data_IF_574291383968
#
_entry.id   IF_574291383968
#
_cell.length_a   1.000
_cell.length_b   1.000
_cell.length_c   1.000
_cell.angle_alpha   90.00
_cell.angle_beta   90.00
_cell.angle_gamma   90.00
#
_symmetry.space_group_name_H-M   'P 1'
#
loop_
_entity.id
_entity.type
_entity.pdbx_description
1 polymer ?
#
# COMPACT_ATOMS: atom_id res chain seq x y z
N UNK A 1 -1.48 19.97 -62.47
CA UNK A 1 -0.70 19.81 -61.81
C UNK A 1 -0.36 19.93 -60.23
N UNK A 2 -1.07 18.56 -59.57
CA UNK A 2 -1.36 19.06 -58.44
C UNK A 2 -0.40 18.81 -57.16
N UNK A 3 -0.53 19.64 -56.58
CA UNK A 3 0.72 19.93 -55.29
C UNK A 3 0.93 18.18 -54.42
N UNK A 4 1.82 17.85 -53.74
CA UNK A 4 1.89 16.89 -53.17
C UNK A 4 1.48 17.08 -51.62
N UNK A 5 0.55 16.75 -50.81
CA UNK A 5 0.27 17.39 -49.61
C UNK A 5 1.27 16.45 -48.91
N UNK A 6 2.25 16.82 -47.99
CA UNK A 6 3.18 16.35 -47.25
C UNK A 6 2.22 16.17 -45.67
N UNK A 7 1.93 14.56 -45.80
CA UNK A 7 1.42 14.74 -44.04
C UNK A 7 2.54 14.33 -42.94
N UNK A 8 2.63 15.21 -42.73
CA UNK A 8 3.44 14.99 -41.12
C UNK A 8 3.00 14.21 -40.20
N UNK A 9 3.93 12.87 -39.95
CA UNK A 9 3.72 12.07 -38.99
C UNK A 9 2.77 12.23 -37.70
N UNK A 10 1.92 11.97 -37.69
CA UNK A 10 0.91 12.09 -36.25
C UNK A 10 2.14 11.78 -34.56
N UNK A 11 2.67 13.04 -33.87
CA UNK A 11 2.14 12.36 -32.72
C UNK A 11 1.44 12.18 -31.90
N UNK A 12 1.37 10.33 -32.17
CA UNK A 12 0.61 10.30 -31.31
C UNK A 12 0.81 10.44 -29.83
N UNK A 13 -0.32 10.50 -28.58
CA UNK A 13 -0.26 10.46 -27.68
C UNK A 13 0.04 9.73 -26.95
N UNK A 14 1.44 10.16 -26.45
CA UNK A 14 2.19 8.48 -25.37
C UNK A 14 1.41 8.44 -24.36
N UNK A 15 0.47 7.89 -24.21
CA UNK A 15 -0.15 7.00 -22.93
C UNK A 15 1.00 6.87 -21.63
N UNK A 16 0.62 6.91 -20.50
CA UNK A 16 1.93 6.53 -19.58
C UNK A 16 2.29 5.03 -19.80
N UNK A 17 1.36 4.15 -20.15
CA UNK A 17 1.54 2.56 -20.44
C UNK A 17 2.68 2.24 -20.97
N UNK A 18 3.08 3.78 -22.32
CA UNK A 18 4.10 2.85 -23.36
C UNK A 18 5.35 3.42 -23.04
N UNK A 19 5.55 3.97 -22.25
CA UNK A 19 7.14 4.31 -21.61
C UNK A 19 7.49 3.30 -20.64
N UNK A 20 8.96 2.71 -21.36
CA UNK A 20 9.54 1.47 -20.76
C UNK A 20 10.60 2.22 -20.03
N UNK A 21 11.20 1.76 -19.46
CA UNK A 21 12.52 1.95 -18.91
C UNK A 21 13.45 2.80 -18.59
N UNK A 22 14.08 2.17 -20.06
CA UNK A 22 15.13 3.06 -21.00
C UNK A 22 14.66 4.27 -21.17
N UNK A 23 13.52 4.74 -21.54
CA UNK A 23 12.59 6.26 -21.47
C UNK A 23 12.98 6.47 -20.64
N UNK A 24 12.32 5.91 -19.39
CA UNK A 24 12.08 6.49 -18.08
C UNK A 24 13.21 7.13 -17.58
N UNK A 25 14.20 5.83 -17.32
CA UNK A 25 15.59 6.62 -17.27
C UNK A 25 16.62 7.31 -17.80
N UNK A 26 16.14 8.23 -18.86
CA UNK A 26 17.04 8.95 -19.53
C UNK A 26 16.31 10.68 -18.84
N UNK A 27 14.86 10.57 -18.18
CA UNK A 27 14.98 11.57 -17.44
C UNK A 27 15.68 11.92 -15.76
N UNK A 28 16.05 12.65 -15.62
CA UNK A 28 16.59 12.78 -14.19
C UNK A 28 15.93 13.06 -13.14
N UNK A 29 14.60 13.94 -13.61
CA UNK A 29 13.69 13.69 -12.26
C UNK A 29 12.99 12.67 -11.75
N UNK A 30 12.83 11.64 -13.37
CA UNK A 30 12.65 10.06 -12.76
C UNK A 30 13.87 9.32 -11.75
N UNK A 31 14.93 9.53 -12.22
CA UNK A 31 16.11 8.73 -11.29
C UNK A 31 15.83 9.83 -9.88
N UNK A 32 16.00 10.89 -9.73
CA UNK A 32 15.81 11.49 -8.42
C UNK A 32 14.77 10.89 -7.77
N UNK A 33 13.29 10.94 -8.24
CA UNK A 33 12.13 10.72 -7.82
C UNK A 33 11.85 9.10 -7.18
N UNK A 34 12.78 7.84 -7.74
CA UNK A 34 13.12 6.70 -7.66
C UNK A 34 14.05 6.87 -6.89
N UNK A 35 15.46 7.34 -6.20
CA UNK A 35 16.27 7.27 -5.53
C UNK A 35 15.66 7.52 -4.45
N UNK A 36 14.99 9.18 -3.91
CA UNK A 36 14.57 9.08 -3.00
C UNK A 36 13.37 8.36 -2.73
N UNK A 37 12.32 7.98 -3.45
CA UNK A 37 11.57 7.08 -2.72
C UNK A 37 11.61 5.51 -1.78
N UNK A 38 12.55 5.20 -3.10
CA UNK A 38 13.70 4.18 -2.39
C UNK A 38 14.31 4.27 -0.67
N UNK A 39 15.16 5.50 -0.99
CA UNK A 39 15.83 5.91 -0.13
C UNK A 39 14.98 5.92 1.38
N UNK A 40 13.74 6.35 1.57
CA UNK A 40 12.83 6.92 2.04
C UNK A 40 11.79 5.62 2.86
N UNK A 41 11.95 4.79 2.06
CA UNK A 41 11.71 3.41 2.64
C UNK A 41 11.93 2.86 2.72
N UNK A 42 13.86 2.76 2.34
CA UNK A 42 14.81 1.64 2.91
C UNK A 42 15.05 2.59 4.79
N UNK A 43 14.88 3.82 4.73
CA UNK A 43 14.93 5.10 5.71
C UNK A 43 14.08 4.02 7.06
N UNK A 44 12.50 4.41 6.33
CA UNK A 44 11.55 4.06 7.09
C UNK A 44 11.54 2.66 7.54
N UNK A 45 11.67 1.60 6.73
CA UNK A 45 12.18 0.15 7.25
C UNK A 45 12.92 -0.06 8.69
N UNK A 46 14.17 0.65 8.17
CA UNK A 46 15.12 1.11 9.46
C UNK A 46 14.30 1.09 10.76
N UNK A 47 13.41 2.59 11.05
CA UNK A 47 12.82 2.90 12.08
C UNK A 47 11.95 2.01 12.53
N UNK A 48 10.90 2.03 11.92
CA UNK A 48 9.53 1.44 11.97
C UNK A 48 9.43 0.15 12.84
N UNK A 49 10.88 -1.00 13.30
CA UNK A 49 10.65 -1.25 14.58
C UNK A 49 10.80 -1.01 15.77
N UNK A 50 11.65 -0.14 16.18
CA UNK A 50 11.68 1.16 16.94
C UNK A 50 10.68 1.67 17.47
N UNK A 51 10.24 2.59 16.38
CA UNK A 51 8.52 3.33 16.67
C UNK A 51 7.66 1.96 16.72
N UNK A 52 7.46 1.05 16.43
CA UNK A 52 6.60 -0.31 17.07
C UNK A 52 6.47 -0.29 18.36
N UNK A 53 8.15 -0.71 18.69
CA UNK A 53 8.37 -0.76 19.92
C UNK A 53 8.22 0.00 20.91
N UNK A 54 7.58 1.22 20.69
CA UNK A 54 7.74 2.68 21.69
C UNK A 54 6.34 2.99 21.40
N UNK A 55 5.21 2.48 20.37
CA UNK A 55 4.16 2.17 20.21
C UNK A 55 3.32 1.70 21.06
N UNK A 56 3.72 0.23 21.00
CA UNK A 56 3.54 -0.70 21.77
C UNK A 56 3.25 -0.66 23.31
N UNK A 57 4.63 0.20 23.70
CA UNK A 57 4.65 0.58 25.19
C UNK A 57 4.14 1.49 25.97
N UNK A 58 2.81 2.24 24.68
CA UNK A 58 2.29 3.65 25.26
C UNK A 58 0.72 2.94 25.64
N UNK A 59 0.19 3.54 26.85
CA UNK A 59 -1.08 3.23 27.17
C UNK A 59 -2.23 3.63 26.06
N UNK A 60 -2.81 2.64 25.62
CA UNK A 60 -3.95 3.11 24.38
C UNK A 60 -5.46 3.41 25.01
N UNK A 61 -6.29 4.00 24.72
CA UNK A 61 -7.87 3.68 24.44
C UNK A 61 -8.54 2.48 23.80
N UNK A 62 -9.87 1.51 24.74
CA UNK A 62 -10.16 0.58 24.04
C UNK A 62 -11.37 1.14 23.31
N UNK A 63 -11.35 0.56 21.92
CA UNK A 63 -12.78 1.68 21.03
C UNK A 63 -13.76 0.73 21.39
N UNK A 64 -15.23 1.05 21.82
CA UNK A 64 -16.10 -0.43 21.52
C UNK A 64 -16.46 -0.17 20.05
N UNK A 65 -17.03 -1.53 19.54
CA UNK A 65 -17.01 -2.05 17.72
C UNK A 65 -17.92 -2.80 17.76
N UNK A 66 -18.99 -2.17 17.40
CA UNK A 66 -20.37 -3.15 17.69
C UNK A 66 -20.39 -3.89 16.87
N UNK A 67 -19.70 -4.27 15.34
CA UNK A 67 -19.48 -5.26 14.63
C UNK A 67 -18.76 -5.98 14.96
N UNK A 68 -17.31 -5.97 15.74
CA UNK A 68 -16.43 -7.00 15.91
C UNK A 68 -17.15 -7.87 17.34
N UNK A 69 -17.80 -6.93 17.81
CA UNK A 69 -18.36 -7.48 19.40
C UNK A 69 -19.40 -8.72 18.67
N UNK A 70 -19.83 -8.68 17.70
CA UNK A 70 -20.56 -9.45 16.89
C UNK A 70 -20.39 -10.19 16.29
N UNK A 71 -18.97 -10.39 15.53
CA UNK A 71 -18.50 -11.52 14.71
C UNK A 71 -17.48 -12.41 15.41
N UNK A 72 -17.32 -13.46 15.05
CA UNK A 72 -16.27 -14.87 15.89
C UNK A 72 -15.40 -14.69 15.80
N UNK A 73 -14.30 -13.97 17.07
CA UNK A 73 -13.09 -14.25 16.46
C UNK A 73 -12.14 -15.37 15.89
N UNK A 74 -11.39 -15.87 14.82
CA UNK A 74 -11.25 -17.19 14.20
C UNK A 74 -9.63 -16.57 13.61
N UNK A 75 -8.62 -17.61 14.00
CA UNK A 75 -7.61 -18.05 12.85
C UNK A 75 -7.71 -17.78 11.57
N UNK A 76 -7.21 -17.41 11.15
CA UNK A 76 -7.37 -17.07 9.38
C UNK A 76 -6.24 -16.18 9.12
N UNK A 77 -5.24 -16.50 10.43
CA UNK A 77 -3.83 -15.77 9.67
C UNK A 77 -3.11 -16.41 8.17
N UNK A 78 -3.22 -17.56 7.92
CA UNK A 78 -3.17 -18.41 6.58
C UNK A 78 -3.86 -18.07 5.20
N UNK A 79 -4.69 -17.43 5.52
CA UNK A 79 -5.87 -17.35 4.62
C UNK A 79 -5.07 -15.85 4.12
N UNK A 80 -5.18 -14.81 5.46
CA UNK A 80 -4.88 -13.58 5.22
C UNK A 80 -3.74 -13.44 4.32
N UNK A 81 -2.32 -13.77 5.20
CA UNK A 81 -1.35 -13.37 4.35
C UNK A 81 -1.13 -14.25 2.67
N UNK A 82 -2.05 -15.48 2.75
CA UNK A 82 -1.65 -16.22 1.27
C UNK A 82 -2.83 -15.26 0.60
N UNK A 83 -3.65 -14.15 0.88
CA UNK A 83 -4.77 -12.83 -0.09
C UNK A 83 -3.21 -11.88 0.00
N UNK A 84 -2.92 -11.36 0.82
CA UNK A 84 -1.74 -10.45 0.82
C UNK A 84 -0.47 -10.52 -0.35
N UNK A 85 0.11 -11.85 0.14
CA UNK A 85 1.26 -11.96 -0.78
C UNK A 85 0.77 -12.31 -2.25
N UNK A 86 -0.24 -13.10 -2.66
CA UNK A 86 -0.38 -12.86 -3.65
C UNK A 86 -0.94 -12.04 -4.65
N UNK A 87 -2.22 -11.06 -3.58
CA UNK A 87 -1.85 -9.67 -4.36
C UNK A 87 -0.71 -8.61 -4.45
N UNK A 88 0.13 -8.86 -3.86
CA UNK A 88 1.19 -8.28 -4.01
C UNK A 88 1.88 -8.41 -5.13
N UNK A 89 2.26 -9.85 -4.83
CA UNK A 89 2.57 -10.60 -6.58
C UNK A 89 2.07 -9.99 -7.66
N UNK A 90 0.76 -10.21 -7.66
CA UNK A 90 0.26 -9.30 -8.90
C UNK A 90 0.72 -8.04 -8.88
N UNK A 91 0.13 -7.41 -8.27
CA UNK A 91 0.68 -6.13 -8.04
C UNK A 91 2.10 -5.80 -8.75
N UNK A 92 2.86 -6.32 -7.86
CA UNK A 92 4.51 -5.83 -8.42
C UNK A 92 4.87 -6.48 -10.10
N UNK A 93 4.52 -8.00 -10.30
CA UNK A 93 4.64 -8.10 -11.76
C UNK A 93 4.02 -7.13 -12.54
N UNK A 94 2.83 -6.60 -11.72
CA UNK A 94 2.27 -5.68 -13.33
C UNK A 94 2.53 -4.36 -13.16
N UNK A 95 3.17 -4.15 -12.37
CA UNK A 95 3.86 -2.37 -12.34
C UNK A 95 5.13 -2.64 -12.66
N UNK A 96 6.12 -3.66 -12.26
CA UNK A 96 7.44 -3.91 -12.44
C UNK A 96 8.13 -3.38 -14.01
N UNK A 97 7.21 -3.81 -15.07
CA UNK A 97 7.33 -3.10 -16.07
C UNK A 97 6.69 -1.81 -16.88
N UNK A 98 6.05 -1.58 -15.89
CA UNK A 98 5.25 -0.05 -15.91
C UNK A 98 6.09 1.43 -14.79
N UNK A 99 7.58 1.77 -15.57
CA UNK A 99 8.31 2.50 -14.64
C UNK A 99 7.51 3.57 -13.82
N UNK A 100 6.55 4.64 -14.93
CA UNK A 100 5.93 5.54 -14.12
C UNK A 100 4.91 5.68 -12.99
N UNK A 101 4.10 4.46 -13.22
CA UNK A 101 3.25 3.47 -12.19
C UNK A 101 3.89 3.14 -11.40
N UNK A 102 4.44 2.21 -11.22
CA UNK A 102 5.87 1.77 -9.31
C UNK A 102 6.44 2.95 -9.39
N UNK A 103 6.70 4.03 -9.76
CA UNK A 103 7.42 4.95 -9.13
C UNK A 103 6.27 5.34 -8.45
N UNK A 104 5.00 6.02 -8.84
CA UNK A 104 3.87 6.58 -8.27
C UNK A 104 3.49 5.46 -6.87
N UNK A 105 3.40 4.50 -7.30
CA UNK A 105 2.53 3.59 -6.36
C UNK A 105 4.22 3.03 -5.22
N UNK A 106 5.69 3.56 -5.45
CA UNK A 106 6.41 3.88 -4.38
C UNK A 106 6.10 4.64 -3.36
N UNK A 107 5.85 5.94 -4.32
CA UNK A 107 5.34 7.38 -3.16
C UNK A 107 4.64 7.39 -2.69
N UNK A 108 3.32 6.76 -3.34
CA UNK A 108 2.10 6.51 -2.29
C UNK A 108 2.37 5.70 -1.30
N UNK A 109 3.03 4.74 -1.21
CA UNK A 109 3.25 3.36 -0.30
C UNK A 109 4.21 4.24 0.84
N UNK A 110 5.20 4.95 0.50
CA UNK A 110 5.54 5.81 1.55
C UNK A 110 5.10 6.87 2.47
N UNK A 111 3.98 7.28 1.59
CA UNK A 111 2.93 8.16 1.83
C UNK A 111 2.29 7.51 2.84
N UNK A 112 1.68 6.27 2.65
CA UNK A 112 0.70 5.44 3.09
C UNK A 112 1.78 5.06 4.96
N UNK A 113 2.80 5.17 4.66
CA UNK A 113 3.15 4.60 5.96
C UNK A 113 3.58 6.29 7.23
N UNK A 114 3.71 6.91 5.99
CA UNK A 114 3.81 8.62 7.23
C UNK A 114 2.57 8.62 7.29
N UNK A 115 1.38 8.31 7.08
CA UNK A 115 -0.04 8.45 7.17
C UNK A 115 -0.23 7.41 8.50
N UNK A 116 0.23 6.26 8.43
CA UNK A 116 -0.03 5.41 9.63
C UNK A 116 1.11 5.60 11.00
N UNK A 117 2.29 6.25 10.94
CA UNK A 117 2.49 6.26 11.86
C UNK A 117 2.46 7.58 12.44
N UNK A 118 1.59 8.78 11.92
CA UNK A 118 1.27 9.50 11.78
C UNK A 118 -0.51 8.89 13.00
N UNK A 119 -1.12 8.31 12.45
CA UNK A 119 -2.50 7.71 13.02
C UNK A 119 -1.96 7.05 14.22
N UNK A 120 -0.95 6.20 14.54
CA UNK A 120 -0.21 5.67 15.34
C UNK A 120 0.02 6.38 16.71
N UNK A 121 0.93 7.46 15.94
CA UNK A 121 1.18 8.73 17.12
C UNK A 121 0.47 9.59 17.82
N UNK A 122 -1.16 9.86 16.99
CA UNK A 122 -2.11 11.15 17.51
C UNK A 122 -3.11 9.83 18.33
N UNK A 123 -3.35 8.99 17.81
CA UNK A 123 -4.38 7.99 18.14
C UNK A 123 -3.79 6.71 18.72
N UNK A 124 -3.13 6.63 19.93
CA UNK A 124 -2.87 5.63 20.51
C UNK A 124 -4.24 4.13 21.37
N UNK A 125 -4.10 3.18 20.60
CA UNK A 125 -5.12 2.03 20.99
C UNK A 125 -4.66 0.91 21.38
N UNK A 126 -5.56 0.60 22.57
CA UNK A 126 -5.51 -0.95 22.65
C UNK A 126 -6.24 -1.85 21.98
N UNK A 127 -5.77 -3.35 21.48
CA UNK A 127 -6.04 -3.91 20.65
C UNK A 127 -7.54 -4.10 21.01
N UNK A 128 -8.52 -4.73 19.80
CA UNK A 128 -9.82 -5.70 20.11
C UNK A 128 -10.01 -6.37 20.83
N UNK A 129 -10.69 -6.43 22.22
CA UNK A 129 -11.27 -7.67 22.42
C UNK A 129 -11.32 -8.71 21.70
N UNK A 130 -10.93 -10.08 22.22
CA UNK A 130 -10.69 -11.09 21.64
C UNK A 130 -9.88 -10.92 20.43
N UNK A 131 -8.53 -10.26 20.36
CA UNK A 131 -7.49 -10.17 19.34
C UNK A 131 -6.96 -11.48 19.19
N UNK A 132 -7.06 -12.34 18.05
CA UNK A 132 -6.29 -13.38 17.67
C UNK A 132 -4.90 -12.60 16.77
N UNK A 133 -3.60 -13.14 17.65
CA UNK A 133 -2.47 -12.86 16.69
C UNK A 133 -2.23 -13.11 15.57
N UNK A 134 -2.31 -12.22 14.43
CA UNK A 134 -1.62 -12.68 13.33
C UNK A 134 0.33 -13.63 13.30
N UNK A 135 0.45 -14.67 12.61
CA UNK A 135 1.18 -15.25 12.41
C UNK A 135 1.55 -15.26 11.10
N UNK A 136 2.49 -14.66 10.94
CA UNK A 136 3.05 -14.67 9.09
C UNK A 136 4.13 -16.08 9.22
N UNK A 137 3.63 -16.76 8.50
CA UNK A 137 3.99 -17.84 8.07
C UNK A 137 5.27 -18.28 7.21
N UNK A 138 5.66 -16.89 7.01
CA UNK A 138 6.71 -16.83 5.64
C UNK A 138 8.14 -16.00 6.89
N UNK A 139 7.81 -14.72 7.71
CA UNK A 139 8.55 -14.27 8.68
C UNK A 139 8.93 -15.37 9.72
N UNK A 140 7.87 -16.11 10.05
CA UNK A 140 8.31 -17.20 11.50
C UNK A 140 8.90 -18.59 10.71
N UNK A 141 9.09 -18.78 9.53
CA UNK A 141 9.81 -19.86 8.89
C UNK A 141 11.62 -19.46 8.14
N UNK A 142 11.33 -17.68 8.28
CA UNK A 142 12.88 -17.44 7.28
C UNK A 142 13.05 -16.46 8.38
N UNK A 143 13.01 -15.27 8.81
CA UNK A 143 13.44 -14.58 10.24
C UNK A 143 12.94 -14.76 11.22
N UNK A 144 13.74 -15.04 12.22
CA UNK A 144 13.59 -15.79 13.48
C UNK A 144 12.57 -14.67 14.44
N UNK A 145 11.75 -15.15 14.57
CA UNK A 145 10.22 -13.88 14.91
C UNK A 145 10.50 -13.04 15.94
N UNK A 146 10.21 -11.94 15.80
CA UNK A 146 10.20 -10.58 16.40
C UNK A 146 10.08 -11.70 18.29
N UNK A 147 10.55 -10.60 18.99
CA UNK A 147 10.58 -11.33 20.64
C UNK A 147 8.80 -11.22 21.43
N UNK A 148 8.20 -9.77 20.42
CA UNK A 148 6.49 -9.66 20.62
C UNK A 148 5.65 -9.45 19.48
N UNK A 149 4.60 -9.97 19.14
CA UNK A 149 3.81 -9.75 18.37
C UNK A 149 3.25 -8.42 18.41
N UNK A 150 3.20 -7.50 17.23
CA UNK A 150 2.82 -6.29 16.69
C UNK A 150 1.40 -6.38 17.18
N UNK A 151 0.97 -5.63 18.23
CA UNK A 151 -1.11 -5.87 18.76
C UNK A 151 -1.43 -4.33 18.67
N UNK A 152 -0.79 -3.27 18.92
CA UNK A 152 -1.02 -1.73 18.67
C UNK A 152 -1.04 -1.11 17.25
N UNK A 153 -0.87 -1.43 16.55
CA UNK A 153 -0.78 -1.31 14.85
C UNK A 153 -2.04 -1.25 14.20
N UNK A 154 -2.77 -0.20 15.04
CA UNK A 154 -4.32 0.21 14.77
C UNK A 154 -4.72 1.77 14.39
N UNK A 155 -5.98 1.97 14.20
CA UNK A 155 -6.53 3.05 13.45
C UNK A 155 -6.17 2.97 11.82
N UNK A 156 -5.12 2.29 11.13
CA UNK A 156 -4.89 1.93 10.07
C UNK A 156 -4.55 0.69 10.12
N UNK A 157 -5.32 0.16 8.56
CA UNK A 157 -4.90 -1.17 8.13
C UNK A 157 -4.24 -1.48 7.23
N UNK A 158 -2.51 -1.51 7.51
CA UNK A 158 -1.69 -1.66 6.62
C UNK A 158 -1.88 -2.80 5.32
N UNK A 159 -2.48 -3.49 5.56
CA UNK A 159 -3.25 -4.63 4.74
C UNK A 159 -4.05 -4.48 3.56
N UNK A 160 -5.26 -3.85 4.37
CA UNK A 160 -6.25 -3.45 3.58
C UNK A 160 -5.93 -2.05 3.00
N UNK A 161 -4.72 -0.88 2.70
CA UNK A 161 -4.58 0.10 2.52
C UNK A 161 -3.61 -0.62 1.18
N UNK A 162 -2.60 -1.17 1.78
CA UNK A 162 -1.47 -1.74 0.68
C UNK A 162 -2.23 -2.33 -0.92
N UNK A 163 -3.07 -3.59 -0.68
CA UNK A 163 -4.44 -4.45 -1.55
C UNK A 163 -5.05 -3.34 -2.08
N UNK A 164 -5.23 -1.94 -1.70
CA UNK A 164 -5.99 -1.05 -2.20
C UNK A 164 -5.40 -0.19 -2.61
N UNK A 165 -3.92 0.02 -2.43
CA UNK A 165 -2.72 1.15 -3.35
C UNK A 165 -2.45 0.55 -4.58
N UNK A 166 -2.86 -0.92 -4.26
CA UNK A 166 -2.27 -1.90 -5.78
C UNK A 166 -3.44 -2.17 -6.37
N UNK A 167 -4.70 -1.75 -6.32
CA UNK A 167 -5.83 -1.47 -7.12
C UNK A 167 -6.03 0.16 -7.46
N UNK A 168 -5.10 0.53 -6.84
CA UNK A 168 -5.32 1.84 -7.83
C UNK A 168 -4.50 2.59 -8.70
N UNK A 169 -3.15 1.57 -8.61
CA UNK A 169 -2.16 1.84 -9.11
C UNK A 169 -1.81 1.03 -10.62
N UNK A 170 -2.52 -0.43 -10.61
CA UNK A 170 -2.44 -0.93 -11.49
C UNK A 170 -3.30 -0.78 -12.20
N UNK A 171 -3.21 -0.84 -14.69
CA UNK A 171 -4.08 -0.45 -15.28
C UNK A 171 -5.41 -0.93 -15.19
N UNK A 172 -6.33 -0.36 -15.79
CA UNK A 172 -7.55 -1.00 -15.98
C UNK A 172 -7.67 -2.44 -16.60
N UNK A 173 -8.24 -3.37 -15.91
CA UNK A 173 -8.87 -4.59 -16.51
C UNK A 173 -8.67 -5.57 -15.54
N UNK A 174 -8.92 -6.93 -15.64
CA UNK A 174 -8.80 -8.31 -15.13
C UNK A 174 -7.75 -8.21 -13.43
N UNK A 175 -6.89 -7.84 -13.30
CA UNK A 175 -6.00 -7.67 -12.69
C UNK A 175 -6.35 -6.58 -11.65
N UNK A 176 -6.88 -5.61 -12.19
CA UNK A 176 -7.52 -4.33 -11.27
C UNK A 176 -8.85 -5.06 -10.48
N UNK A 177 -9.40 -5.54 -11.26
CA UNK A 177 -10.80 -6.30 -10.02
C UNK A 177 -10.32 -7.31 -9.25
N UNK A 178 -9.56 -8.20 -9.93
CA UNK A 178 -8.61 -9.43 -8.70
C UNK A 178 -8.20 -8.60 -7.81
N UNK A 179 -7.36 -7.50 -7.51
CA UNK A 179 -6.80 -6.72 -6.27
C UNK A 179 -7.38 -6.16 -6.04
N UNK A 180 -8.90 -5.70 -6.52
CA UNK A 180 -9.78 -4.67 -5.42
C UNK A 180 -10.71 -6.10 -4.57
N UNK A 181 -10.78 -7.16 -5.28
CA UNK A 181 -11.75 -8.08 -4.39
C UNK A 181 -10.68 -8.82 -3.49
N UNK A 182 -9.15 -8.74 -3.63
CA UNK A 182 -8.42 -9.18 -2.94
C UNK A 182 -8.62 -8.24 -1.64
N UNK A 183 -8.51 -7.04 -1.98
CA UNK A 183 -9.03 -6.21 -1.17
C UNK A 183 -9.86 -5.81 0.01
N UNK A 184 -11.34 -6.20 -0.49
CA UNK A 184 -12.21 -6.38 0.10
C UNK A 184 -12.55 -7.45 1.50
N UNK A 185 -11.41 -8.89 0.61
CA UNK A 185 -11.26 -9.98 1.16
C UNK A 185 -10.54 -10.52 2.70
N UNK A 186 -9.17 -8.98 2.47
CA UNK A 186 -8.38 -8.47 3.15
C UNK A 186 -8.96 -8.12 4.02
N UNK A 187 -9.61 -6.76 3.82
CA UNK A 187 -10.54 -6.12 4.95
C UNK A 187 -11.82 -6.84 5.69
N UNK A 188 -12.29 -8.02 5.40
CA UNK A 188 -12.95 -9.10 6.03
C UNK A 188 -12.06 -9.80 7.00
N UNK A 189 -11.08 -10.14 6.37
CA UNK A 189 -10.58 -11.11 6.90
C UNK A 189 -9.43 -10.63 8.71
N UNK A 190 -9.34 -9.54 8.15
CA UNK A 190 -8.39 -9.24 9.14
C UNK A 190 -9.58 -8.45 10.65
N UNK A 191 -10.85 -8.29 10.02
CA UNK A 191 -11.95 -8.49 10.95
C UNK A 191 -12.15 -9.38 11.54
N UNK A 192 -12.08 -10.65 10.81
CA UNK A 192 -12.91 -11.89 11.40
C UNK A 192 -11.33 -12.77 12.61
N UNK A 193 -10.39 -12.24 12.36
CA UNK A 193 -8.87 -12.17 13.27
C UNK A 193 -8.76 -11.33 14.54
N UNK A 194 -10.02 -10.46 14.63
CA UNK A 194 -10.00 -9.38 15.12
C UNK A 194 -8.69 -8.79 15.53
N UNK A 195 -7.98 -8.53 14.41
CA UNK A 195 -6.73 -8.02 14.34
C UNK A 195 -6.42 -6.32 13.95
N UNK A 196 -7.91 -6.07 13.81
CA UNK A 196 -7.79 -4.54 13.14
C UNK A 196 -9.65 -4.60 13.84
N UNK A 197 -10.08 -2.81 14.42
CA UNK A 197 -11.17 -2.70 14.31
C UNK A 197 -11.66 -2.31 12.96
N UNK A 198 -13.06 -2.57 12.77
CA UNK A 198 -13.65 -1.69 11.96
C UNK A 198 -13.67 -0.81 10.96
N UNK A 199 -13.48 0.63 12.25
CA UNK A 199 -12.66 2.05 11.89
C UNK A 199 -11.28 1.76 11.36
N UNK A 200 -10.18 0.71 11.35
CA UNK A 200 -9.04 0.60 10.95
C UNK A 200 -9.08 0.47 9.41
N UNK A 201 -10.13 -0.64 9.23
CA UNK A 201 -10.46 -1.02 8.04
C UNK A 201 -11.14 0.59 6.96
N UNK A 202 -12.02 1.20 7.19
CA UNK A 202 -12.67 2.12 6.72
C UNK A 202 -11.95 3.49 6.59
N UNK A 203 -11.10 3.85 7.61
CA UNK A 203 -9.69 4.72 8.04
C UNK A 203 -8.43 4.39 6.50
N UNK A 204 -8.59 3.01 6.46
CA UNK A 204 -7.68 2.92 4.90
C UNK A 204 -7.77 3.38 3.90
N UNK A 205 -9.62 3.40 3.56
CA UNK A 205 -9.85 3.90 1.95
C UNK A 205 -9.81 5.25 1.95
N UNK A 206 -9.89 6.49 3.06
CA UNK A 206 -9.47 7.81 2.45
C UNK A 206 -8.47 8.29 3.16
N UNK A 207 -7.60 7.47 3.31
CA UNK A 207 -5.79 7.74 3.67
C UNK A 207 -5.36 7.26 2.65
N UNK A 208 -5.69 6.06 1.95
CA UNK A 208 -4.57 5.25 0.16
C UNK A 208 -5.17 6.44 -0.51
N UNK A 209 -6.65 7.10 -0.98
CA UNK A 209 -7.22 8.16 -1.43
C UNK A 209 -5.87 9.23 -2.11
N UNK A 210 -6.31 9.61 -0.23
CA UNK A 210 -4.95 10.53 -0.17
C UNK A 210 -3.56 10.75 -0.85
N UNK A 211 -3.26 9.80 -0.30
CA UNK A 211 -1.37 9.26 -0.22
C UNK A 211 -1.50 8.89 -1.93
N UNK A 212 -2.35 8.32 -2.40
CA UNK A 212 -2.28 8.04 -4.20
C UNK A 212 -2.56 9.25 -4.52
N UNK A 213 -3.37 10.45 -4.22
CA UNK A 213 -3.50 11.76 -5.04
C UNK A 213 -2.34 12.27 -5.16
N UNK A 214 -1.59 13.13 -3.86
CA UNK A 214 -0.70 13.31 -3.29
C UNK A 214 1.05 13.11 -4.04
N UNK A 215 0.72 11.76 -4.34
CA UNK A 215 2.03 10.83 -4.85
C UNK A 215 1.91 11.18 -6.56
N UNK A 216 1.24 11.15 -7.05
CA UNK A 216 0.43 11.27 -8.11
C UNK A 216 1.11 13.46 -8.63
N UNK A 217 0.82 13.96 -7.50
CA UNK A 217 1.06 15.50 -7.58
C UNK A 217 2.81 16.16 -7.30
N UNK A 218 3.41 14.23 -6.60
CA UNK A 218 4.45 14.75 -6.68
C UNK A 218 5.76 14.02 -8.08
N UNK A 219 5.10 13.01 -8.46
CA UNK A 219 5.50 12.16 -9.67
C UNK A 219 5.41 13.79 -10.82
N UNK A 220 3.68 14.06 -11.19
CA UNK A 220 3.49 14.84 -12.59
C UNK A 220 4.13 16.44 -12.06
N UNK A 221 4.51 16.88 -11.08
CA UNK A 221 5.30 17.96 -10.64
C UNK A 221 6.90 18.02 -11.49
N UNK A 222 6.97 16.88 -11.54
CA UNK A 222 8.54 16.37 -11.51
C UNK A 222 8.89 16.29 -13.12
N UNK A 223 8.13 15.46 -13.20
CA UNK A 223 8.50 14.56 -14.72
C UNK A 223 7.93 14.99 -15.91
N UNK A 224 8.06 15.10 -17.34
CA UNK A 224 7.61 15.96 -18.40
C UNK A 224 6.08 15.30 -18.74
N UNK A 225 5.49 16.77 -18.88
CA UNK A 225 3.93 15.79 -19.23
C UNK A 225 3.84 14.77 -20.12
N UNK A 226 3.61 13.68 -20.68
CA UNK A 226 3.37 12.92 -21.37
C UNK A 226 2.87 12.91 -21.98
#
# INVERSE_FOLDING_TARGET
MPAPTSSLPGFAPTTTDSINWKVAWQWPGFRWLLGSALALLLLLAALLPRFFAWVQARPGYLLPDPLLANLPARDVSGDAFAVIYLGIGLGVITLLPRPLRLLRALWAYWLLHVFRCLTLLLVPLEPPTGLVVLHDPLVERFFYAAPSPITKDLLFSGHTATLLLLTLTVPAGWRRWVLGVATGLIGSLVLVQHAHYTYDVLAAVPFTLLAYSLAGRVCNGTLPSA
#
